data_IF_205353335631
#
_entry.id   IF_205353335631
#
_cell.length_a   1.000
_cell.length_b   1.000
_cell.length_c   1.000
_cell.angle_alpha   90.00
_cell.angle_beta   90.00
_cell.angle_gamma   90.00
#
_symmetry.space_group_name_H-M   'P 1'
#
loop_
_entity.id
_entity.type
_entity.pdbx_description
1 polymer ?
#
# COMPACT_ATOMS: atom_id res chain seq x y z
N UNK A 1 -24.00 4.53 9.37
CA UNK A 1 -22.36 4.64 10.03
C UNK A 1 -21.38 6.00 9.69
N UNK A 2 -21.31 6.37 10.24
CA UNK A 2 -20.38 7.71 9.79
C UNK A 2 -18.93 7.09 9.67
N UNK A 3 -18.51 7.97 8.07
CA UNK A 3 -17.19 7.27 7.72
C UNK A 3 -16.23 7.51 8.50
N UNK A 4 -15.22 6.56 8.80
CA UNK A 4 -14.07 6.71 10.01
C UNK A 4 -13.39 7.79 9.78
N UNK A 5 -13.47 8.90 10.28
CA UNK A 5 -12.82 10.20 10.58
C UNK A 5 -11.51 10.73 11.02
N UNK A 6 -10.90 9.32 11.01
CA UNK A 6 -9.33 9.05 11.46
C UNK A 6 -8.44 9.28 10.21
N UNK A 7 -8.40 10.48 10.39
CA UNK A 7 -7.55 11.75 9.68
C UNK A 7 -5.86 10.60 10.21
N UNK A 8 -5.68 9.80 9.63
CA UNK A 8 -4.13 9.30 10.46
C UNK A 8 -3.29 10.12 9.93
N UNK A 9 -2.23 9.99 10.73
CA UNK A 9 -0.47 10.76 10.49
C UNK A 9 -0.27 10.50 8.78
N UNK A 10 -0.28 9.69 8.32
CA UNK A 10 -0.37 9.44 6.91
C UNK A 10 -1.15 9.93 6.15
N UNK A 11 -2.60 10.64 5.67
CA UNK A 11 -3.19 11.25 5.09
C UNK A 11 -3.40 12.54 4.69
N UNK A 12 -2.34 13.89 5.12
CA UNK A 12 -1.89 14.57 5.14
C UNK A 12 -2.08 14.89 4.07
N UNK A 13 -0.91 14.45 2.84
CA UNK A 13 -1.02 14.48 1.38
C UNK A 13 -1.74 13.23 0.27
N UNK A 14 -2.63 12.85 0.63
CA UNK A 14 -3.62 12.14 0.36
C UNK A 14 -4.33 12.25 -0.87
N UNK A 15 -4.21 12.32 -2.17
CA UNK A 15 -5.16 12.64 -2.82
C UNK A 15 -5.86 12.32 -2.60
N UNK A 16 -7.69 13.48 -3.13
CA UNK A 16 -8.63 13.02 -3.21
C UNK A 16 -8.79 11.76 -3.81
N UNK A 17 -10.27 11.19 -3.28
CA UNK A 17 -11.18 10.08 -3.92
C UNK A 17 -11.26 10.18 -5.30
N UNK A 18 -10.96 9.12 -5.92
CA UNK A 18 -11.54 8.65 -7.31
C UNK A 18 -13.29 8.39 -7.31
N UNK A 19 -13.69 8.62 -8.75
CA UNK A 19 -15.50 8.40 -8.46
C UNK A 19 -15.38 7.62 -10.17
N UNK A 20 -14.48 7.88 -10.89
CA UNK A 20 -14.39 7.65 -12.55
C UNK A 20 -14.46 6.11 -12.86
N UNK A 21 -15.01 5.30 -11.92
CA UNK A 21 -14.95 3.70 -12.27
C UNK A 21 -16.65 3.43 -11.74
N UNK A 22 -17.22 4.72 -10.76
CA UNK A 22 -19.06 4.85 -10.65
C UNK A 22 -19.33 4.07 -12.29
N UNK A 23 -20.47 2.72 -11.89
CA UNK A 23 -21.21 1.93 -12.97
C UNK A 23 -20.35 1.04 -13.73
N UNK A 24 -18.93 0.65 -13.73
CA UNK A 24 -18.15 0.12 -14.56
C UNK A 24 -18.34 -1.48 -13.94
N UNK A 25 -18.26 -2.77 -14.64
CA UNK A 25 -18.25 -3.68 -14.37
C UNK A 25 -16.44 -4.24 -15.09
N UNK A 26 -16.43 -5.29 -14.31
CA UNK A 26 -14.44 -5.68 -14.39
C UNK A 26 -15.20 -7.28 -14.28
N UNK A 27 -14.61 -8.06 -15.67
CA UNK A 27 -14.01 -9.98 -15.15
C UNK A 27 -12.73 -9.61 -14.80
N UNK A 28 -12.38 -10.04 -13.61
CA UNK A 28 -10.77 -10.08 -13.14
C UNK A 28 -10.23 -11.72 -13.47
N UNK A 29 -9.56 -12.02 -14.08
CA UNK A 29 -9.17 -13.31 -14.39
C UNK A 29 -7.70 -13.90 -13.68
N UNK A 30 -7.86 -14.34 -12.55
CA UNK A 30 -6.87 -14.21 -11.47
C UNK A 30 -5.77 -15.94 -12.26
N UNK A 31 -4.60 -15.57 -11.48
CA UNK A 31 -3.65 -16.92 -12.00
C UNK A 31 -4.10 -18.07 -10.74
N UNK A 32 -5.12 -17.58 -9.57
CA UNK A 32 -5.06 -18.46 -8.70
C UNK A 32 -6.00 -19.36 -9.29
N UNK A 33 -6.57 -19.63 -10.35
CA UNK A 33 -7.67 -20.08 -11.02
C UNK A 33 -9.18 -19.92 -10.80
N UNK A 34 -9.13 -18.55 -9.60
CA UNK A 34 -10.45 -17.53 -9.68
C UNK A 34 -11.02 -16.68 -10.62
N UNK A 35 -11.95 -16.75 -11.46
CA UNK A 35 -12.42 -15.54 -11.67
C UNK A 35 -13.59 -14.84 -10.80
N UNK A 36 -12.88 -13.31 -11.05
CA UNK A 36 -13.90 -12.64 -9.64
C UNK A 36 -14.22 -11.51 -10.76
N UNK A 37 -15.60 -10.96 -10.52
CA UNK A 37 -16.49 -9.92 -10.82
C UNK A 37 -16.29 -8.60 -10.12
N UNK A 38 -15.72 -7.81 -10.34
CA UNK A 38 -15.83 -6.52 -9.59
C UNK A 38 -17.15 -5.40 -10.42
N UNK A 39 -17.71 -5.07 -9.66
CA UNK A 39 -18.81 -3.85 -10.15
C UNK A 39 -18.48 -2.59 -9.35
N UNK A 40 -18.23 -1.49 -9.78
CA UNK A 40 -18.15 -0.17 -8.88
C UNK A 40 -20.28 0.28 -8.65
N UNK A 41 -21.08 -0.41 -7.62
CA UNK A 41 -22.20 0.11 -7.96
C UNK A 41 -22.18 1.94 -7.36
N UNK A 42 -21.64 2.13 -6.63
CA UNK A 42 -21.84 3.59 -6.31
C UNK A 42 -20.18 4.61 -5.89
N UNK A 43 -20.53 5.50 -5.89
CA UNK A 43 -19.06 5.97 -4.87
C UNK A 43 -18.78 5.58 -3.51
N UNK A 44 -19.55 4.39 -3.27
CA UNK A 44 -18.94 4.30 -1.57
C UNK A 44 -18.99 2.51 -1.43
N UNK A 45 -20.10 1.89 -2.60
CA UNK A 45 -20.27 0.63 -2.35
C UNK A 45 -19.52 -0.25 -4.14
N UNK A 46 -18.01 -0.75 -3.89
CA UNK A 46 -18.47 -1.85 -4.91
C UNK A 46 -19.00 -3.50 -4.24
N UNK A 47 -19.07 -3.83 -5.38
CA UNK A 47 -19.46 -5.54 -5.61
C UNK A 47 -18.25 -6.12 -5.60
N UNK A 48 -17.88 -7.53 -5.27
CA UNK A 48 -16.58 -8.11 -5.56
C UNK A 48 -16.54 -9.72 -4.97
N UNK A 49 -16.19 -10.38 -5.69
CA UNK A 49 -16.33 -11.70 -5.27
C UNK A 49 -16.56 -12.71 -6.64
N UNK A 50 -16.44 -13.93 -6.61
CA UNK A 50 -16.79 -15.24 -7.74
C UNK A 50 -18.52 -14.93 -8.37
N UNK A 51 -18.22 -14.83 -9.84
CA UNK A 51 -19.61 -14.81 -10.18
C UNK A 51 -20.75 -15.85 -9.26
N UNK A 52 -21.72 -15.08 -8.84
CA UNK A 52 -23.24 -15.20 -8.31
C UNK A 52 -22.51 -15.26 -6.60
N UNK A 53 -21.96 -14.99 -6.13
CA UNK A 53 -20.99 -15.22 -4.72
C UNK A 53 -20.47 -13.63 -4.62
N UNK A 54 -21.02 -12.60 -5.48
CA UNK A 54 -20.42 -11.06 -4.77
C UNK A 54 -20.86 -10.44 -3.68
N UNK A 55 -19.83 -9.90 -2.97
CA UNK A 55 -20.56 -9.41 -1.88
C UNK A 55 -20.24 -8.00 -1.59
N UNK A 56 -21.13 -7.01 -0.97
CA UNK A 56 -20.91 -6.08 -1.13
C UNK A 56 -20.23 -4.97 0.16
N UNK A 57 -18.84 -3.92 -0.45
CA UNK A 57 -18.07 -3.62 0.54
C UNK A 57 -18.12 -2.33 0.27
N UNK A 58 -18.11 -1.35 1.55
CA UNK A 58 -17.22 0.27 1.16
C UNK A 58 -16.30 0.03 1.05
N UNK A 59 -15.64 1.02 -0.37
CA UNK A 59 -14.34 1.49 -0.46
C UNK A 59 -14.03 2.63 -0.56
N UNK A 60 -12.52 2.43 -0.66
CA UNK A 60 -12.32 4.03 -1.36
C UNK A 60 -11.43 3.57 -2.24
N UNK A 61 -11.17 4.80 -3.75
CA UNK A 61 -10.38 4.40 -4.59
C UNK A 61 -9.69 5.69 -4.78
N UNK A 62 -8.65 5.73 -5.27
CA UNK A 62 -7.17 6.51 -5.16
C UNK A 62 -7.06 6.23 -6.71
N UNK A 63 -6.03 7.77 -7.67
CA UNK A 63 -5.55 7.25 -9.02
C UNK A 63 -3.97 7.29 -8.48
N UNK A 64 -3.19 6.96 -8.95
CA UNK A 64 -1.18 6.65 -8.89
C UNK A 64 -0.97 7.29 -9.97
N UNK A 65 -1.90 7.10 -11.15
CA UNK A 65 -1.02 7.26 -12.44
C UNK A 65 -1.86 7.18 -13.60
N UNK A 66 -1.90 7.51 -14.60
CA UNK A 66 -2.85 7.48 -15.31
C UNK A 66 -3.56 6.29 -15.97
N UNK A 67 -4.48 6.31 -15.84
CA UNK A 67 -5.63 4.83 -15.75
C UNK A 67 -5.15 3.52 -14.91
N UNK A 68 -4.34 4.39 -13.68
CA UNK A 68 -4.19 3.49 -12.34
C UNK A 68 -4.74 3.67 -11.52
N UNK A 69 -5.32 2.81 -10.82
CA UNK A 69 -5.91 3.05 -9.60
C UNK A 69 -5.85 2.02 -8.42
N UNK A 70 -5.58 2.38 -7.26
CA UNK A 70 -5.44 1.74 -6.21
C UNK A 70 -7.18 1.44 -5.53
N UNK A 71 -7.48 0.44 -5.42
CA UNK A 71 -9.01 0.21 -4.67
C UNK A 71 -8.71 -0.64 -3.66
N UNK A 72 -9.18 -0.09 -2.25
CA UNK A 72 -9.20 -0.54 -0.86
C UNK A 72 -9.77 -0.63 -0.40
N UNK A 73 -10.81 -1.94 0.06
CA UNK A 73 -11.62 -2.42 1.15
C UNK A 73 -11.30 -3.53 2.18
N UNK A 74 -11.63 -3.88 3.19
CA UNK A 74 -12.19 -4.79 4.37
C UNK A 74 -13.59 -5.75 3.93
N UNK A 75 -13.17 -6.60 4.31
CA UNK A 75 -14.58 -7.73 4.63
C UNK A 75 -14.63 -7.61 6.27
N UNK A 76 -15.05 -7.18 6.84
CA UNK A 76 -15.57 -6.52 8.12
C UNK A 76 -15.86 -8.15 9.01
N UNK A 77 -16.69 -9.02 8.30
CA UNK A 77 -17.43 -9.85 8.71
C UNK A 77 -15.75 -11.36 9.42
N UNK A 78 -15.08 -11.46 8.25
CA UNK A 78 -14.20 -12.24 8.17
C UNK A 78 -13.05 -11.91 10.19
N UNK A 79 -13.03 -13.47 10.34
CA UNK A 79 -12.08 -13.46 11.72
C UNK A 79 -10.54 -14.80 11.27
N UNK A 80 -9.53 -14.39 10.79
CA UNK A 80 -8.76 -12.65 11.10
C UNK A 80 -9.05 -11.85 10.42
N UNK A 81 -8.68 -11.07 10.43
CA UNK A 81 -9.02 -9.33 9.39
C UNK A 81 -7.90 -9.76 8.24
N UNK A 82 -9.34 -9.61 6.92
CA UNK A 82 -8.33 -9.42 5.53
C UNK A 82 -8.63 -8.20 4.98
N UNK A 83 -7.58 -7.39 4.82
CA UNK A 83 -7.68 -6.15 3.84
C UNK A 83 -7.42 -6.66 2.57
N UNK A 84 -8.38 -6.09 1.47
CA UNK A 84 -7.99 -6.37 0.32
C UNK A 84 -8.01 -5.52 -0.31
N UNK A 85 -6.80 -5.34 -1.55
CA UNK A 85 -7.00 -4.17 -2.34
C UNK A 85 -6.27 -4.78 -3.59
N UNK A 86 -7.04 -4.18 -4.31
CA UNK A 86 -7.04 -4.09 -6.16
C UNK A 86 -6.04 -2.80 -6.43
N UNK A 87 -5.16 -3.56 -7.89
CA UNK A 87 -4.24 -2.41 -8.27
C UNK A 87 -5.11 -2.80 -9.75
N UNK A 88 -5.79 -1.88 -10.46
CA UNK A 88 -6.29 -2.15 -11.56
C UNK A 88 -5.45 -1.18 -12.56
N UNK A 89 -4.80 -1.47 -13.44
CA UNK A 89 -4.06 -0.69 -14.67
C UNK A 89 -4.44 -0.99 -15.55
N UNK A 90 -5.74 -0.39 -16.26
CA UNK A 90 -6.66 -0.05 -17.29
C UNK A 90 -5.69 0.41 -18.37
N UNK A 91 -4.43 1.02 -18.14
CA UNK A 91 -3.73 0.98 -19.98
C UNK A 91 -3.53 -0.66 -20.55
N UNK A 92 -3.34 -2.00 -19.63
CA UNK A 92 -2.55 -2.69 -19.53
C UNK A 92 -3.24 -3.81 -19.54
N UNK A 93 -4.82 -3.57 -19.21
CA UNK A 93 -5.67 -4.44 -19.00
C UNK A 93 -5.30 -5.69 -17.92
N UNK A 94 -4.29 -5.27 -16.95
CA UNK A 94 -3.86 -5.91 -15.82
C UNK A 94 -4.51 -5.67 -14.31
N UNK A 95 -4.62 -6.57 -13.67
CA UNK A 95 -5.40 -6.39 -12.33
C UNK A 95 -3.71 -7.09 -11.09
N UNK A 96 -3.69 -6.33 -9.87
CA UNK A 96 -2.77 -7.26 -8.79
C UNK A 96 -3.62 -7.07 -7.48
N UNK A 97 -4.10 -8.16 -7.07
CA UNK A 97 -4.59 -8.09 -5.64
C UNK A 97 -3.77 -8.51 -4.77
N UNK A 98 -3.90 -7.71 -3.70
CA UNK A 98 -3.32 -8.07 -2.55
C UNK A 98 -4.07 -8.42 -0.89
N UNK A 99 -4.07 -9.11 -0.79
CA UNK A 99 -4.82 -9.91 0.37
C UNK A 99 -3.95 -9.38 1.76
N UNK A 100 -4.40 -8.81 2.67
CA UNK A 100 -3.82 -8.68 3.76
C UNK A 100 -4.01 -9.29 5.25
N UNK A 101 -3.51 -9.89 5.46
CA UNK A 101 -4.07 -10.74 7.14
C UNK A 101 -3.47 -10.13 8.42
N UNK A 102 -4.32 -10.17 9.07
CA UNK A 102 -3.96 -10.05 10.75
C UNK A 102 -4.02 -11.62 11.69
N UNK A 103 -3.32 -11.33 12.60
CA UNK A 103 -3.56 -12.38 13.64
C UNK A 103 -3.66 -13.80 13.12
N UNK A 104 -3.15 -14.00 12.19
CA UNK A 104 -2.88 -15.55 11.73
C UNK A 104 -1.68 -16.45 12.14
N UNK A 105 -1.07 -15.80 13.03
CA UNK A 105 -0.06 -16.19 13.72
C UNK A 105 -0.21 -16.53 15.28
N UNK A 106 -1.07 -16.85 16.11
CA UNK A 106 -1.37 -16.99 17.22
C UNK A 106 0.10 -16.53 18.13
N UNK A 107 1.43 -16.89 17.81
CA UNK A 107 2.19 -16.63 18.63
C UNK A 107 2.92 -15.16 18.50
N UNK A 108 2.53 -14.13 17.83
CA UNK A 108 2.92 -13.42 17.54
C UNK A 108 1.47 -12.56 16.56
N UNK A 109 0.28 -12.15 17.24
CA UNK A 109 -1.14 -12.42 16.92
C UNK A 109 -0.75 -10.80 16.21
N UNK A 110 -0.02 -9.97 16.29
CA UNK A 110 -0.20 -8.12 15.59
C UNK A 110 0.80 -8.40 14.27
N UNK A 111 1.53 -9.58 13.80
CA UNK A 111 2.34 -9.80 12.54
C UNK A 111 1.41 -9.60 11.74
N UNK A 112 1.93 -8.77 10.90
CA UNK A 112 1.17 -8.85 9.29
C UNK A 112 1.61 -9.85 7.97
N UNK A 113 1.02 -9.82 7.18
CA UNK A 113 0.94 -10.81 6.57
C UNK A 113 0.20 -10.74 5.12
N UNK A 114 0.94 -10.81 3.98
CA UNK A 114 0.07 -10.65 2.82
C UNK A 114 0.08 -11.54 1.62
N UNK A 115 -0.63 -11.63 0.96
CA UNK A 115 -1.21 -12.89 -0.35
C UNK A 115 -0.89 -12.00 -1.55
N UNK A 116 -0.39 -12.46 -2.57
CA UNK A 116 -0.28 -11.61 -3.80
C UNK A 116 -0.50 -12.21 -5.21
N UNK A 117 -1.68 -11.91 -5.41
CA UNK A 117 -1.97 -12.78 -6.38
C UNK A 117 -2.47 -11.62 -8.18
N UNK A 118 -1.97 -12.35 -9.17
CA UNK A 118 -1.47 -11.57 -10.21
C UNK A 118 -2.64 -12.17 -11.71
N UNK A 119 -3.49 -10.97 -12.19
CA UNK A 119 -4.26 -11.38 -12.98
C UNK A 119 -4.91 -10.73 -14.41
N UNK A 120 -5.15 -10.89 -15.24
CA UNK A 120 -5.53 -9.61 -16.45
C UNK A 120 -7.11 -9.53 -15.97
N UNK A 121 -7.36 -8.34 -16.67
CA UNK A 121 -8.83 -7.92 -16.66
C UNK A 121 -9.37 -8.21 -18.18
N UNK A 122 -11.06 -9.04 -18.09
CA UNK A 122 -11.19 -9.77 -19.72
C UNK A 122 -11.53 -8.67 -20.61
N UNK A 123 -11.02 -8.65 -21.56
CA UNK A 123 -11.63 -7.23 -22.94
C UNK A 123 -13.06 -7.73 -23.18
N UNK A 124 -13.35 -7.05 -24.15
CA UNK A 124 -14.97 -6.85 -24.86
C UNK A 124 -14.61 -8.11 -25.50
N UNK A 125 -13.63 -8.63 -26.72
CA UNK A 125 -13.10 -9.91 -27.35
C UNK A 125 -13.17 -11.02 -26.64
N UNK A 126 -13.05 -11.28 -25.23
CA UNK A 126 -12.83 -12.15 -24.88
C UNK A 126 -11.70 -12.73 -24.35
N UNK A 127 -11.12 -11.83 -25.12
CA UNK A 127 -9.05 -12.12 -24.55
C UNK A 127 -8.66 -11.79 -23.09
N UNK A 128 -7.90 -11.61 -22.79
CA UNK A 128 -6.75 -11.85 -21.33
C UNK A 128 -5.68 -11.48 -21.73
N UNK A 129 -4.74 -10.46 -21.23
CA UNK A 129 -3.30 -10.17 -21.70
C UNK A 129 -2.46 -11.56 -21.27
N UNK A 130 -1.49 -11.85 -22.15
CA UNK A 130 -0.94 -12.91 -21.44
C UNK A 130 0.58 -12.47 -20.48
N UNK A 131 0.48 -11.15 -20.63
CA UNK A 131 1.66 -10.78 -19.41
C UNK A 131 0.74 -10.60 -18.00
N UNK A 132 1.63 -10.27 -17.16
CA UNK A 132 1.42 -10.09 -15.63
C UNK A 132 2.38 -8.50 -15.21
N UNK A 133 1.61 -8.41 -14.31
CA UNK A 133 2.32 -7.48 -13.25
C UNK A 133 3.53 -8.43 -12.50
N UNK A 134 4.66 -8.13 -12.01
CA UNK A 134 5.27 -9.03 -11.37
C UNK A 134 6.35 -8.25 -10.22
N UNK A 135 6.84 -9.47 -9.38
CA UNK A 135 7.72 -9.25 -8.71
C UNK A 135 9.58 -8.59 -9.05
N UNK A 136 10.12 -7.67 -8.34
CA UNK A 136 11.02 -6.87 -8.83
C UNK A 136 11.81 -6.53 -8.33
N UNK A 137 13.30 -6.58 -8.91
CA UNK A 137 14.82 -6.32 -8.13
C UNK A 137 14.34 -4.55 -8.93
N UNK A 138 13.87 -3.87 -9.59
CA UNK A 138 14.20 -2.12 -9.81
C UNK A 138 14.58 -1.36 -8.74
N UNK A 139 14.59 -1.79 -7.83
CA UNK A 139 14.26 -0.58 -6.47
C UNK A 139 15.65 -0.22 -5.62
N UNK A 140 16.24 -1.75 -5.91
CA UNK A 140 17.12 -2.12 -5.09
C UNK A 140 18.52 -1.46 -5.06
N UNK A 141 19.18 -0.38 -4.16
CA UNK A 141 20.01 -0.29 -3.96
C UNK A 141 19.65 1.59 -4.51
N UNK A 142 18.16 2.14 -4.34
CA UNK A 142 17.77 3.12 -4.31
C UNK A 142 17.53 3.81 -3.39
N UNK A 143 17.03 5.14 -2.59
CA UNK A 143 16.67 5.70 -1.63
C UNK A 143 15.73 6.51 -1.96
N UNK A 144 14.52 6.68 -1.41
CA UNK A 144 13.52 7.44 -1.53
C UNK A 144 12.43 8.19 0.06
N UNK A 145 13.13 9.73 -0.23
CA UNK A 145 12.32 10.34 0.67
C UNK A 145 11.40 10.58 0.93
N UNK A 146 10.03 10.46 1.77
CA UNK A 146 8.57 10.42 1.59
C UNK A 146 8.12 11.65 2.65
N UNK A 147 7.66 12.12 2.08
CA UNK A 147 6.75 13.35 3.26
C UNK A 147 5.37 12.83 3.11
N UNK A 148 4.86 12.89 4.59
CA UNK A 148 3.53 12.62 4.44
C UNK A 148 2.91 13.82 5.05
N UNK A 149 3.58 15.07 5.47
CA UNK A 149 2.38 15.87 5.85
C UNK A 149 3.04 16.61 7.06
N UNK A 150 2.94 15.22 8.37
CA UNK A 150 3.56 15.57 9.53
C UNK A 150 4.73 15.18 10.12
N UNK A 151 5.65 14.02 8.99
CA UNK A 151 6.88 13.84 9.29
C UNK A 151 7.36 13.05 7.98
N UNK A 152 8.93 13.32 7.93
CA UNK A 152 9.46 12.71 6.61
C UNK A 152 10.27 11.67 7.18
N UNK A 153 10.24 10.65 5.82
CA UNK A 153 10.88 9.10 6.23
C UNK A 153 11.57 9.32 4.84
N UNK A 154 12.83 8.38 5.44
CA UNK A 154 13.32 7.90 4.08
C UNK A 154 13.62 6.20 4.08
N UNK A 155 13.06 5.78 3.03
CA UNK A 155 12.78 4.28 2.95
C UNK A 155 14.66 4.24 1.64
N UNK A 156 15.67 3.05 2.26
CA UNK A 156 16.22 2.48 1.65
C UNK A 156 16.20 1.55 1.14
N UNK A 157 15.83 1.02 0.03
CA UNK A 157 15.76 -0.32 -0.69
C UNK A 157 16.87 -1.39 -0.57
N UNK A 158 17.08 -1.91 0.50
CA UNK A 158 18.65 -2.58 0.63
C UNK A 158 18.83 -3.81 -0.60
N UNK A 159 17.49 -4.62 -0.08
CA UNK A 159 17.79 -6.07 -1.07
C UNK A 159 16.10 -6.03 -1.93
N UNK A 160 16.05 -7.36 -2.31
CA UNK A 160 14.73 -7.35 -2.81
C UNK A 160 13.11 -7.73 -1.78
N UNK A 161 14.22 -7.93 -0.66
CA UNK A 161 13.01 -8.47 0.10
C UNK A 161 13.28 -7.59 1.42
N UNK A 162 14.39 -6.75 1.66
CA UNK A 162 14.20 -6.10 2.84
C UNK A 162 14.64 -4.37 2.57
N UNK A 163 14.27 -3.54 3.11
CA UNK A 163 14.09 -2.06 3.32
C UNK A 163 15.00 -1.91 4.78
N UNK A 164 15.11 -0.44 4.68
CA UNK A 164 15.84 0.32 5.67
C UNK A 164 14.36 1.52 5.73
N UNK A 165 14.06 1.76 7.13
CA UNK A 165 13.54 3.22 7.22
C UNK A 165 14.59 4.28 8.39
N UNK A 166 14.48 5.40 7.84
CA UNK A 166 14.96 6.40 8.80
C UNK A 166 13.62 7.86 8.66
N UNK A 167 14.14 8.08 9.78
CA UNK A 167 13.36 9.64 10.46
C UNK A 167 14.39 10.40 10.40
N UNK A 168 13.97 11.82 9.89
CA UNK A 168 14.44 12.68 10.29
C UNK A 168 14.07 13.43 11.39
N UNK A 169 14.86 14.41 11.29
CA UNK A 169 14.65 15.15 12.98
C UNK A 169 13.33 16.19 12.98
N UNK A 170 13.14 16.83 11.58
CA UNK A 170 12.08 17.30 11.43
C UNK A 170 11.08 16.47 11.24
N UNK A 171 10.84 15.38 10.81
CA UNK A 171 9.76 14.51 10.71
C UNK A 171 9.46 14.26 12.24
N UNK A 172 9.99 13.76 13.08
CA UNK A 172 10.13 12.99 14.34
C UNK A 172 9.38 13.97 14.96
N UNK A 173 9.86 15.58 14.96
CA UNK A 173 9.42 16.35 15.85
C UNK A 173 7.99 16.65 15.68
N UNK A 174 7.62 16.79 14.48
CA UNK A 174 6.19 17.01 13.84
C UNK A 174 5.37 15.56 14.44
N UNK A 175 5.81 14.91 13.96
CA UNK A 175 4.79 13.36 14.39
C UNK A 175 4.45 13.65 16.14
N UNK A 176 5.54 13.77 16.52
CA UNK A 176 5.18 14.16 18.03
C UNK A 176 4.47 15.04 18.69
N UNK A 177 4.44 16.17 17.95
CA UNK A 177 4.34 17.35 18.60
C UNK A 177 2.88 17.82 19.36
N UNK A 178 2.38 17.68 20.48
CA UNK A 178 1.48 17.75 20.98
C UNK A 178 1.34 16.41 21.45
N UNK A 179 1.95 15.12 21.45
CA UNK A 179 1.45 13.96 21.92
C UNK A 179 3.08 13.26 22.67
N UNK A 180 3.11 13.43 23.99
CA UNK A 180 3.66 13.72 25.13
C UNK A 180 3.47 11.62 24.77
N UNK A 181 2.35 10.96 25.11
CA UNK A 181 2.24 9.40 25.05
C UNK A 181 2.49 8.89 23.93
N UNK A 182 2.88 9.06 22.58
CA UNK A 182 3.22 8.52 21.65
C UNK A 182 4.91 8.51 21.39
N UNK A 183 5.37 9.46 22.72
CA UNK A 183 7.10 9.37 22.71
C UNK A 183 7.42 8.18 23.34
N UNK A 184 6.19 7.20 23.92
CA UNK A 184 6.76 6.41 25.18
C UNK A 184 6.33 4.70 24.10
N UNK A 185 5.59 4.64 23.35
CA UNK A 185 5.58 3.90 22.26
C UNK A 185 6.36 3.43 21.16
N UNK A 186 7.32 4.05 21.05
CA UNK A 186 8.24 3.99 19.92
C UNK A 186 8.87 2.23 19.79
N UNK A 187 9.21 2.48 18.42
CA UNK A 187 9.63 1.16 17.91
C UNK A 187 10.43 -0.10 19.43
N UNK A 188 10.53 -1.17 19.87
CA UNK A 188 11.26 -1.83 20.53
C UNK A 188 11.18 -0.85 22.16
N UNK A 189 9.89 0.15 22.24
CA UNK A 189 9.83 0.32 23.48
C UNK A 189 10.95 1.66 23.63
N UNK A 190 11.40 2.25 22.70
CA UNK A 190 12.46 3.18 22.64
C UNK A 190 12.05 4.38 21.85
N UNK A 191 11.66 5.39 21.79
CA UNK A 191 11.24 6.37 20.88
C UNK A 191 12.16 6.80 19.60
N UNK A 192 11.80 6.86 18.38
CA UNK A 192 12.67 6.78 17.39
C UNK A 192 13.46 7.92 17.28
N UNK A 193 14.80 8.29 17.05
CA UNK A 193 15.95 9.07 16.81
C UNK A 193 16.57 9.69 15.66
N UNK A 194 16.60 10.23 15.15
CA UNK A 194 16.85 10.80 14.29
C UNK A 194 17.78 10.14 13.84
N UNK A 195 18.11 9.37 12.53
CA UNK A 195 19.12 9.09 12.37
C UNK A 195 18.89 7.25 12.62
N UNK A 196 17.79 7.32 13.16
CA UNK A 196 17.97 5.97 13.55
C UNK A 196 17.38 4.54 12.44
N UNK A 197 17.88 3.76 12.31
CA UNK A 197 17.85 2.97 11.39
C UNK A 197 17.03 1.82 11.77
N UNK A 198 15.99 1.41 10.96
CA UNK A 198 15.37 0.19 11.55
C UNK A 198 15.60 -0.95 9.96
N UNK A 199 14.97 -2.11 9.80
CA UNK A 199 15.34 -3.07 8.82
C UNK A 199 13.78 -3.68 8.92
N UNK A 200 13.07 -3.85 7.95
CA UNK A 200 11.65 -4.62 7.97
C UNK A 200 11.50 -5.34 5.96
N UNK A 201 11.01 -5.90 6.16
CA UNK A 201 10.78 -6.91 5.08
C UNK A 201 9.82 -5.70 3.98
N UNK A 202 10.13 -5.69 2.78
CA UNK A 202 9.63 -5.59 1.86
C UNK A 202 8.90 -6.65 0.80
N UNK A 203 7.93 -6.08 -0.60
CA UNK A 203 7.64 -7.14 -1.19
C UNK A 203 7.28 -5.67 -2.64
N UNK A 204 8.37 -5.59 -3.09
CA UNK A 204 8.27 -4.97 -4.66
C UNK A 204 7.31 -5.49 -5.86
N UNK A 205 6.68 -4.92 -6.57
CA UNK A 205 6.05 -5.44 -7.48
C UNK A 205 5.76 -4.15 -8.76
N UNK A 206 6.29 -4.64 -9.85
CA UNK A 206 6.20 -3.56 -11.08
C UNK A 206 4.93 -3.43 -11.81
N UNK A 207 4.43 -2.95 -11.64
CA UNK A 207 2.46 -2.92 -12.07
C UNK A 207 3.33 -2.39 -13.99
N UNK A 208 4.10 -1.30 -14.27
CA UNK A 208 4.61 -0.50 -15.36
C UNK A 208 5.90 0.07 -14.97
N UNK A 209 6.54 0.87 -16.12
CA UNK A 209 7.50 1.39 -16.03
C UNK A 209 7.35 2.53 -15.14
N UNK A 210 8.44 2.65 -14.15
CA UNK A 210 8.40 3.68 -13.09
C UNK A 210 6.88 3.70 -11.68
N UNK A 211 6.29 2.63 -12.37
CA UNK A 211 4.95 2.94 -11.67
C UNK A 211 5.08 1.28 -10.70
N UNK A 212 5.48 1.37 -9.17
CA UNK A 212 5.37 0.02 -8.46
C UNK A 212 4.84 0.09 -7.08
N UNK A 213 4.20 -0.98 -7.19
CA UNK A 213 3.50 -1.37 -5.67
C UNK A 213 4.50 -1.90 -4.96
N UNK A 214 4.57 -1.77 -3.62
CA UNK A 214 5.10 -1.92 -3.00
C UNK A 214 4.61 -2.25 -1.16
N UNK A 215 4.79 -3.31 -0.51
CA UNK A 215 3.70 -3.90 0.75
C UNK A 215 5.13 -3.56 1.56
N UNK A 216 5.16 -2.90 2.69
CA UNK A 216 6.35 -2.72 3.76
C UNK A 216 5.50 -2.91 5.05
N UNK A 217 6.04 -4.60 5.39
CA UNK A 217 5.62 -5.27 6.22
C UNK A 217 5.94 -5.06 7.69
N UNK A 218 5.75 -4.32 8.89
CA UNK A 218 5.82 -4.26 10.00
C UNK A 218 6.08 -4.91 11.00
N UNK A 219 7.21 -6.39 10.36
CA UNK A 219 7.46 -7.19 11.46
C UNK A 219 8.20 -7.44 12.42
N UNK A 220 9.29 -6.64 12.39
CA UNK A 220 9.77 -6.17 13.85
C UNK A 220 9.35 -5.57 14.92
N UNK A 221 8.33 -4.64 14.45
CA UNK A 221 7.11 -3.94 15.36
C UNK A 221 6.24 -4.75 16.37
N UNK A 222 6.03 -5.80 14.64
CA UNK A 222 5.32 -7.00 15.39
C UNK A 222 6.07 -7.62 16.28
N UNK A 223 6.60 -8.23 16.22
CA UNK A 223 7.65 -9.20 17.27
C UNK A 223 8.28 -8.25 18.94
N UNK A 224 8.37 -6.57 18.65
CA UNK A 224 8.97 -5.89 19.77
C UNK A 224 7.89 -5.73 20.43
N UNK A 225 6.66 -5.41 20.17
CA UNK A 225 5.65 -4.59 20.28
C UNK A 225 3.65 -5.13 20.30
N UNK A 226 3.92 -6.57 19.39
CA UNK A 226 2.85 -6.84 19.82
C UNK A 226 1.85 -7.01 18.58
N UNK A 227 2.20 -5.64 17.49
CA UNK A 227 1.13 -4.88 16.95
C UNK A 227 2.30 -4.25 15.70
N UNK A 228 1.59 -4.75 14.22
CA UNK A 228 2.34 -4.27 12.70
C UNK A 228 1.26 -3.87 12.02
N UNK A 229 1.58 -3.71 10.85
CA UNK A 229 0.94 -3.06 10.03
C UNK A 229 1.60 -3.54 8.38
N UNK A 230 0.56 -3.54 7.84
CA UNK A 230 0.95 -4.29 6.31
C UNK A 230 -0.01 -2.28 5.71
N UNK A 231 1.65 -1.91 5.00
CA UNK A 231 1.58 -0.47 4.70
C UNK A 231 1.59 -0.61 3.14
N UNK A 232 1.07 -0.72 2.47
CA UNK A 232 0.59 -1.13 0.91
C UNK A 232 0.63 0.40 0.25
N UNK A 233 1.80 0.79 -0.71
CA UNK A 233 2.00 1.69 -1.28
C UNK A 233 2.03 1.73 -2.88
N UNK A 234 1.51 2.63 -3.48
CA UNK A 234 1.53 2.58 -4.92
C UNK A 234 2.21 3.62 -5.27
N UNK A 235 3.19 3.70 -5.90
CA UNK A 235 4.60 4.68 -6.25
C UNK A 235 4.41 5.20 -7.69
N UNK A 236 4.22 6.16 -7.78
CA UNK A 236 4.31 6.77 -9.34
C UNK A 236 5.53 7.63 -9.36
N UNK A 237 6.86 7.07 -9.60
CA UNK A 237 7.96 8.07 -10.14
C UNK A 237 8.18 8.55 -10.78
N UNK A 238 7.07 8.64 -11.63
CA UNK A 238 7.04 10.33 -12.11
C UNK A 238 7.13 11.29 -11.73
N UNK A 239 5.57 11.10 -11.20
CA UNK A 239 4.85 12.00 -10.12
C UNK A 239 5.88 12.42 -8.94
N UNK A 240 6.69 11.55 -8.62
CA UNK A 240 7.17 11.64 -7.12
C UNK A 240 6.01 11.09 -6.04
N UNK A 241 5.38 10.45 -6.53
CA UNK A 241 4.31 10.63 -5.53
C UNK A 241 3.13 9.38 -5.04
N UNK A 242 2.99 9.07 -4.21
CA UNK A 242 2.28 7.69 -3.32
C UNK A 242 0.71 7.64 -3.29
N UNK A 243 0.53 6.75 -3.15
CA UNK A 243 -1.34 6.67 -2.68
C UNK A 243 -1.00 5.28 -2.14
N UNK A 244 -1.81 5.11 -0.75
CA UNK A 244 -1.65 3.36 -0.32
C UNK A 244 -2.78 3.31 0.56
N UNK A 245 -2.44 2.73 1.55
CA UNK A 245 -3.08 2.13 2.64
C UNK A 245 -1.78 1.88 3.91
N UNK A 246 -2.46 1.96 5.05
CA UNK A 246 -1.92 1.23 6.28
C UNK A 246 -3.48 0.46 6.76
N UNK A 247 -2.73 -1.35 6.57
CA UNK A 247 -3.68 -2.06 7.71
C UNK A 247 -3.06 -3.14 8.68
N UNK A 248 -3.74 -2.81 9.65
CA UNK A 248 -3.51 -3.36 11.13
C UNK A 248 -4.07 -2.73 12.18
N UNK A 249 -3.27 -2.96 13.56
CA UNK A 249 -3.30 -2.57 14.23
C UNK A 249 -2.26 -1.53 15.35
N UNK A 250 -2.79 -0.83 15.97
CA UNK A 250 -2.12 0.13 16.93
C UNK A 250 -1.70 -0.36 18.42
N UNK A 251 -0.90 0.50 19.28
CA UNK A 251 -0.51 0.12 20.48
C UNK A 251 -1.63 0.18 21.28
N UNK A 252 -2.76 0.36 21.20
CA UNK A 252 -4.41 0.85 22.00
C UNK A 252 -5.21 -0.79 21.45
N UNK A 253 -4.43 -1.61 20.52
CA UNK A 253 -5.64 -2.82 20.41
C UNK A 253 -6.38 -2.04 19.08
N UNK A 254 -6.54 -0.82 18.60
CA UNK A 254 -7.37 -0.13 17.35
C UNK A 254 -7.19 -1.00 16.11
N UNK A 255 -7.70 -1.07 15.48
CA UNK A 255 -7.45 -2.16 13.91
C UNK A 255 -7.98 -0.23 13.26
N UNK A 256 -7.24 -0.67 12.17
CA UNK A 256 -7.24 0.39 11.35
C UNK A 256 -7.30 0.09 9.90
N UNK A 257 -7.69 0.85 8.77
CA UNK A 257 -7.50 0.22 7.55
C UNK A 257 -7.75 1.79 6.90
N UNK A 258 -6.83 2.16 6.56
CA UNK A 258 -7.02 3.94 6.23
C UNK A 258 -5.99 4.02 5.01
N UNK A 259 -6.64 4.76 4.06
CA UNK A 259 -5.86 4.93 2.95
C UNK A 259 -5.01 6.19 3.12
N UNK A 260 -3.54 6.58 2.74
CA UNK A 260 -2.47 7.49 2.30
C UNK A 260 -2.07 7.87 0.87
N UNK A 261 -0.82 8.63 0.65
CA UNK A 261 -0.25 9.44 0.51
C UNK A 261 0.78 10.35 0.92
N UNK A 262 1.87 10.39 0.25
CA UNK A 262 2.69 11.29 0.13
C UNK A 262 3.54 11.77 -1.25
N UNK A 263 4.06 13.16 -1.01
CA UNK A 263 5.19 13.36 -1.88
C UNK A 263 6.43 12.35 -1.76
N UNK A 264 7.48 12.58 -2.75
CA UNK A 264 8.78 12.09 -2.62
C UNK A 264 9.75 12.44 -3.71
N UNK A 265 11.06 12.02 -2.66
CA UNK A 265 11.72 12.44 -3.74
C UNK A 265 12.85 11.08 -3.96
N UNK A 266 13.31 10.87 -4.82
CA UNK A 266 14.04 9.56 -4.96
C UNK A 266 15.60 10.38 -4.94
N UNK A 267 16.46 9.39 -4.27
CA UNK A 267 18.01 9.55 -4.38
C UNK A 267 18.61 8.40 -4.40
N UNK A 268 18.71 8.32 -5.45
CA UNK A 268 19.19 6.97 -6.50
C UNK A 268 20.87 7.11 -6.41
N UNK A 269 21.36 6.55 -5.87
CA UNK A 269 22.74 5.96 -5.11
C UNK A 269 23.06 4.61 -6.10
N UNK A 270 22.45 4.17 -6.60
CA UNK A 270 22.82 3.06 -7.98
C UNK A 270 23.23 3.27 -9.40
N UNK A 271 22.15 4.46 -10.03
CA UNK A 271 22.08 5.20 -11.02
C UNK A 271 21.19 4.08 -11.97
N UNK A 272 20.60 2.93 -10.97
CA UNK A 272 19.26 2.11 -11.78
C UNK A 272 17.96 3.09 -12.03
N UNK A 273 17.66 4.13 -11.52
CA UNK A 273 16.42 4.38 -11.71
C UNK A 273 17.10 6.17 -12.95
N UNK A 274 17.90 6.65 -12.42
CA UNK A 274 18.76 7.85 -12.88
C UNK A 274 18.72 7.69 -14.54
N UNK A 275 18.80 6.22 -14.89
CA UNK A 275 19.20 5.92 -16.24
C UNK A 275 18.13 5.30 -16.83
N UNK A 276 17.09 5.56 -16.31
CA UNK A 276 15.36 4.87 -16.82
C UNK A 276 14.71 6.07 -16.62
N UNK A 277 15.22 7.49 -15.63
CA UNK A 277 14.79 8.21 -15.87
C UNK A 277 15.37 9.69 -15.80
N UNK A 278 15.85 9.72 -16.59
CA UNK A 278 16.21 11.20 -17.28
C UNK A 278 15.38 12.34 -17.14
N UNK A 279 13.95 11.97 -16.65
CA UNK A 279 13.08 12.74 -16.33
C UNK A 279 12.81 13.16 -14.90
N UNK A 280 13.32 12.54 -14.19
CA UNK A 280 13.81 13.25 -12.55
C UNK A 280 14.88 14.08 -12.66
N UNK A 281 15.03 14.64 -13.65
CA UNK A 281 16.37 15.54 -13.59
C UNK A 281 15.86 17.13 -13.93
N UNK A 282 14.49 17.31 -14.51
CA UNK A 282 13.40 18.36 -14.98
C UNK A 282 12.69 19.03 -14.19
#
# INVERSE_FOLDING_TARGET
MQPNQHTGMLSVFRPPLVFELTGRRFTLVFDDGYDRTLVFKDRRTLSFGTAGEEKDYAYECLKAAEKCYFVNFEDPTLRPRLGITLVLDLLQDLVTMVLAHMYVNPKIPGMPSSDYVFGGILRTDGTVPGIRHGYTADLVGTSISWNYGRFDIAHVYATEHYYRVSFSARGLARAYRGRPELRRGGMGGRTPSAGDLYEDYLCPIKIRDRVYLVDLLETVKARTQGHGNSILVLMNLDAMHDVGRSFGSNSEGGNGNNTLGAFGVCHDASGVLAKKSTLYVR
#
